data_IF_713309917820
#
_entry.id   IF_713309917820
#
_cell.length_a   1.000
_cell.length_b   1.000
_cell.length_c   1.000
_cell.angle_alpha   90.00
_cell.angle_beta   90.00
_cell.angle_gamma   90.00
#
_symmetry.space_group_name_H-M   'P 1'
#
loop_
_entity.id
_entity.type
_entity.pdbx_description
1 polymer ?
#
# COMPACT_ATOMS: atom_id res chain seq x y z
N UNK A 1 -0.87 -13.16 11.47
CA UNK A 1 -0.74 -11.80 12.66
C UNK A 1 0.27 -11.00 11.70
N UNK A 2 1.72 -11.53 11.75
CA UNK A 2 2.88 -10.65 11.32
C UNK A 2 2.11 -10.05 9.39
N UNK A 3 1.72 -11.25 8.73
CA UNK A 3 1.65 -10.75 7.26
C UNK A 3 0.74 -9.99 7.33
N UNK A 4 -0.33 -9.90 8.04
CA UNK A 4 -1.51 -8.87 7.99
C UNK A 4 -1.20 -7.67 8.15
N UNK A 5 -0.52 -7.33 9.66
CA UNK A 5 0.00 -6.26 10.06
C UNK A 5 0.84 -5.38 9.14
N UNK A 6 1.73 -6.32 8.44
CA UNK A 6 3.14 -5.78 7.67
C UNK A 6 1.90 -5.12 6.01
N UNK A 7 1.22 -6.13 5.35
CA UNK A 7 0.47 -5.42 4.73
C UNK A 7 -0.31 -4.16 4.42
N UNK A 8 -0.85 -4.37 5.96
CA UNK A 8 -1.62 -3.28 6.27
C UNK A 8 -0.80 -1.65 6.54
N UNK A 9 0.25 -1.92 7.54
CA UNK A 9 1.34 -0.82 7.95
C UNK A 9 1.80 -0.16 6.62
N UNK A 10 2.61 -1.08 6.01
CA UNK A 10 3.17 -0.64 4.80
C UNK A 10 1.80 0.03 3.44
N UNK A 11 0.77 -0.83 3.08
CA UNK A 11 0.20 0.13 2.22
C UNK A 11 -0.86 1.60 3.03
N UNK A 12 -0.21 1.29 4.19
CA UNK A 12 -0.63 2.87 5.28
C UNK A 12 0.17 3.89 4.20
N UNK A 13 1.60 3.78 4.54
CA UNK A 13 2.74 4.32 3.94
C UNK A 13 2.89 4.47 2.73
N UNK A 14 2.22 3.84 2.01
CA UNK A 14 2.45 4.28 0.59
C UNK A 14 1.41 4.89 0.30
N UNK A 15 0.33 4.53 0.82
CA UNK A 15 -0.43 5.55 0.55
C UNK A 15 -0.79 6.97 0.71
N UNK A 16 -0.36 7.23 2.01
CA UNK A 16 0.23 7.95 2.35
C UNK A 16 1.36 9.35 1.97
N UNK A 17 1.94 8.31 1.63
CA UNK A 17 3.07 9.50 0.18
C UNK A 17 2.48 9.51 -0.71
N UNK A 18 1.43 8.53 -1.45
CA UNK A 18 0.56 9.11 -2.63
C UNK A 18 -0.12 10.84 -2.21
N UNK A 19 -0.97 10.32 -1.44
CA UNK A 19 -1.93 11.36 -0.96
C UNK A 19 -1.05 12.80 -0.89
N UNK A 20 0.29 13.00 0.00
CA UNK A 20 1.05 13.72 -0.05
C UNK A 20 2.00 14.58 -0.69
N UNK A 21 2.16 13.67 -1.57
CA UNK A 21 3.04 14.18 -2.71
C UNK A 21 2.53 14.96 -4.31
N UNK A 22 0.58 14.23 -4.41
CA UNK A 22 0.17 14.59 -5.20
C UNK A 22 -1.03 15.87 -4.79
N UNK A 23 -1.01 16.24 -3.27
CA UNK A 23 -1.37 17.34 -2.64
C UNK A 23 -1.59 18.65 -3.66
N UNK A 24 -2.33 19.20 -3.85
CA UNK A 24 -2.77 20.82 -5.01
C UNK A 24 -1.83 21.29 -4.22
N UNK A 25 -1.77 21.53 -2.55
CA UNK A 25 -0.76 22.51 -1.93
C UNK A 25 0.29 22.15 -1.02
N UNK A 26 0.31 21.01 -0.83
CA UNK A 26 1.43 21.00 -0.19
C UNK A 26 2.58 19.91 -0.93
N UNK A 27 1.84 19.05 -2.03
CA UNK A 27 2.49 17.94 -2.98
C UNK A 27 3.77 18.77 -3.65
N UNK A 28 4.22 18.08 -4.42
CA UNK A 28 5.44 18.32 -5.42
C UNK A 28 5.29 17.48 -6.85
N UNK A 29 3.77 18.29 -7.72
CA UNK A 29 3.60 17.42 -8.54
C UNK A 29 5.20 16.98 -9.22
N UNK A 30 6.10 17.77 -9.80
CA UNK A 30 7.32 17.12 -10.39
C UNK A 30 7.78 15.90 -10.27
N UNK A 31 7.85 15.61 -8.72
CA UNK A 31 8.45 14.35 -7.51
C UNK A 31 7.36 13.31 -7.63
N UNK A 32 5.96 13.29 -7.96
CA UNK A 32 5.17 12.41 -8.00
C UNK A 32 5.70 10.70 -7.98
N UNK A 33 6.24 10.88 -9.58
CA UNK A 33 6.70 9.65 -9.72
C UNK A 33 7.84 9.12 -9.23
N UNK A 34 9.03 10.48 -8.61
CA UNK A 34 10.22 9.64 -7.69
C UNK A 34 9.79 9.16 -6.29
N UNK A 35 8.76 10.13 -5.98
CA UNK A 35 8.87 9.79 -4.52
C UNK A 35 7.46 8.04 -4.04
N UNK A 36 6.75 8.18 -5.14
CA UNK A 36 5.99 6.78 -4.99
C UNK A 36 6.86 5.86 -5.79
N UNK A 37 7.55 5.78 -6.25
CA UNK A 37 8.35 4.97 -6.98
C UNK A 37 9.28 4.16 -6.23
N UNK A 38 10.06 5.41 -5.33
CA UNK A 38 10.82 4.45 -4.30
C UNK A 38 10.61 4.53 -3.22
N UNK A 39 9.20 4.59 -2.56
CA UNK A 39 8.35 4.51 -1.46
C UNK A 39 7.76 2.85 -1.86
N UNK A 40 7.32 2.27 -2.93
CA UNK A 40 7.18 0.97 -3.08
C UNK A 40 8.66 0.23 -3.34
N UNK A 41 9.48 0.70 -3.93
CA UNK A 41 11.02 0.16 -3.66
C UNK A 41 11.26 -0.35 -2.30
N UNK A 42 11.11 1.10 -1.03
CA UNK A 42 11.08 0.39 -0.11
C UNK A 42 9.98 -0.86 0.58
N UNK A 43 9.40 -0.36 0.34
CA UNK A 43 8.03 -1.26 0.49
C UNK A 43 8.09 -2.63 0.32
N UNK A 44 8.87 -2.79 -1.15
CA UNK A 44 9.52 -4.30 -1.67
C UNK A 44 10.28 -4.67 -0.78
N UNK A 45 11.82 -3.90 -0.19
CA UNK A 45 12.81 -4.35 0.54
C UNK A 45 12.19 -4.87 1.82
N UNK A 46 11.68 -4.32 2.70
CA UNK A 46 10.78 -4.87 3.74
C UNK A 46 10.06 -5.87 3.60
N UNK A 47 9.13 -5.57 2.33
CA UNK A 47 7.99 -6.85 2.65
C UNK A 47 7.67 -8.58 1.94
N UNK A 48 9.24 -8.06 1.10
CA UNK A 48 9.53 -9.45 0.08
C UNK A 48 9.80 -10.81 1.52
N UNK A 49 10.56 -10.63 2.29
CA UNK A 49 10.49 -11.69 3.00
C UNK A 49 9.65 -12.17 4.23
N UNK A 50 8.17 -11.73 4.23
CA UNK A 50 7.37 -11.60 5.61
C UNK A 50 6.20 -12.15 4.48
N UNK A 51 6.17 -11.64 3.07
CA UNK A 51 4.73 -11.59 2.70
C UNK A 51 4.62 -12.05 0.97
N UNK A 52 6.38 -11.39 0.24
CA UNK A 52 6.50 -11.62 -1.02
C UNK A 52 5.98 -10.11 -1.61
N UNK A 53 5.44 -9.43 -0.54
CA UNK A 53 5.05 -7.94 -0.81
C UNK A 53 4.07 -8.23 -1.75
N UNK A 54 2.67 -7.48 -1.07
CA UNK A 54 1.32 -7.40 -1.91
C UNK A 54 1.33 -5.80 -2.29
N UNK A 55 0.80 -4.98 -0.87
CA UNK A 55 0.18 -3.61 -1.17
C UNK A 55 -0.47 -3.56 -2.09
N UNK A 56 -1.19 -4.40 -2.77
CA UNK A 56 -2.00 -3.92 -4.43
C UNK A 56 -2.54 -5.42 -4.60
N UNK A 57 -4.15 -4.74 -4.13
CA UNK A 57 -5.06 -6.41 -4.30
C UNK A 57 -5.15 -6.43 -5.59
N UNK A 58 -4.82 -5.71 -6.78
CA UNK A 58 -4.61 -6.46 -8.10
C UNK A 58 -3.60 -6.95 -8.73
N UNK A 59 -2.56 -6.64 -8.01
CA UNK A 59 -1.22 -7.17 -8.61
C UNK A 59 -1.31 -8.94 -7.12
N UNK A 60 -1.94 -9.18 -6.24
CA UNK A 60 -1.99 -10.33 -5.72
C UNK A 60 -3.36 -11.36 -6.29
N UNK A 61 -4.33 -10.81 -7.30
CA UNK A 61 -5.43 -10.85 -7.74
C UNK A 61 -4.69 -11.93 -8.97
N UNK A 62 -4.07 -11.35 -9.39
CA UNK A 62 -3.58 -11.94 -11.06
C UNK A 62 -2.42 -13.24 -11.29
N UNK A 63 -1.68 -13.31 -10.28
CA UNK A 63 -1.06 -14.48 -9.96
C UNK A 63 -1.72 -15.66 -9.34
N UNK A 64 -2.60 -15.28 -7.97
CA UNK A 64 -3.20 -15.91 -7.84
C UNK A 64 -4.37 -17.34 -8.35
N UNK A 65 -5.05 -15.82 -9.92
CA UNK A 65 -5.52 -17.10 -10.66
C UNK A 65 -5.27 -17.92 -11.47
N UNK A 66 -3.96 -17.51 -11.47
CA UNK A 66 -2.90 -19.02 -12.43
C UNK A 66 -2.15 -19.56 -11.44
N UNK A 67 -1.84 -19.63 -10.09
CA UNK A 67 -1.23 -20.84 -9.12
C UNK A 67 -2.53 -21.75 -8.52
N UNK A 68 -3.50 -20.59 -8.26
CA UNK A 68 -4.82 -21.50 -7.49
C UNK A 68 -4.56 -21.95 -6.19
N UNK A 69 -4.83 -23.39 -5.95
CA UNK A 69 -4.29 -23.90 -3.72
C UNK A 69 -4.37 -22.83 -3.51
N UNK A 70 -3.06 -22.66 -3.03
CA UNK A 70 -2.83 -22.06 -1.44
C UNK A 70 -3.01 -20.48 -1.75
N UNK A 71 -2.57 -20.05 -3.33
CA UNK A 71 -2.38 -18.24 -3.11
C UNK A 71 -4.08 -18.06 -3.32
N UNK A 72 -5.02 -18.65 -4.07
CA UNK A 72 -6.44 -18.27 -3.91
C UNK A 72 -6.93 -18.10 -2.35
N UNK A 73 -6.95 -19.50 -1.81
CA UNK A 73 -7.18 -19.68 -0.43
C UNK A 73 -6.62 -18.20 0.60
N UNK A 74 -5.03 -17.40 0.30
CA UNK A 74 -4.76 -16.74 1.01
C UNK A 74 -5.15 -15.20 0.70
N UNK A 75 -5.87 -15.01 -0.49
CA UNK A 75 -5.98 -14.14 -1.19
C UNK A 75 -6.74 -12.90 -0.38
N UNK A 76 -7.82 -13.46 0.26
CA UNK A 76 -8.43 -12.50 1.20
C UNK A 76 -7.40 -11.54 1.64
N UNK A 77 -6.74 -11.85 2.73
CA UNK A 77 -5.87 -11.22 3.30
C UNK A 77 -5.28 -9.86 2.78
N UNK A 78 -4.57 -10.60 1.16
CA UNK A 78 -3.88 -9.39 0.60
C UNK A 78 -5.05 -8.42 -0.42
N UNK A 79 -6.42 -8.79 -0.32
CA UNK A 79 -7.32 -7.83 0.25
C UNK A 79 -7.77 -6.81 1.16
N UNK A 80 -7.77 -7.46 1.99
CA UNK A 80 -8.46 -6.69 2.95
C UNK A 80 -7.58 -6.15 4.41
N UNK A 81 -5.97 -6.36 4.24
CA UNK A 81 -5.56 -5.80 5.19
C UNK A 81 -4.60 -4.49 3.68
N UNK A 82 -4.75 -4.73 2.75
CA UNK A 82 -4.68 -2.91 2.03
C UNK A 82 -5.32 -2.18 2.06
N UNK A 83 -7.00 -2.59 2.09
CA UNK A 83 -7.81 -1.70 2.05
C UNK A 83 -7.93 -0.99 3.58
N UNK A 84 -7.52 -1.68 4.37
CA UNK A 84 -7.90 -1.49 5.66
C UNK A 84 -6.37 -0.14 5.69
N UNK A 85 -5.31 -1.04 5.20
CA UNK A 85 -4.34 0.32 5.29
C UNK A 85 -4.76 1.47 4.64
N UNK A 86 -5.14 1.47 3.45
CA UNK A 86 -5.38 2.42 2.45
C UNK A 86 -6.80 3.49 3.31
N UNK A 87 -7.60 3.30 3.77
CA UNK A 87 -8.64 3.93 4.53
C UNK A 87 -8.28 4.59 5.67
N UNK A 88 -7.42 4.02 6.61
CA UNK A 88 -6.26 4.82 7.71
C UNK A 88 -5.76 5.68 7.14
N UNK A 89 -4.87 5.49 5.90
CA UNK A 89 -3.99 6.45 5.34
C UNK A 89 -5.38 7.75 4.95
N UNK A 90 -6.41 7.77 4.33
CA UNK A 90 -7.03 8.82 3.77
C UNK A 90 -7.49 9.45 4.54
N UNK A 91 -7.58 8.63 6.28
CA UNK A 91 -8.48 9.46 7.30
C UNK A 91 -7.77 10.23 7.99
N UNK A 92 -5.97 9.47 8.57
CA UNK A 92 -4.88 10.29 8.83
C UNK A 92 -4.59 11.16 7.86
N UNK A 93 -4.42 11.27 6.66
CA UNK A 93 -4.20 12.46 5.82
C UNK A 93 -5.16 13.63 5.48
N UNK A 94 -6.37 12.99 5.89
CA UNK A 94 -7.30 14.06 6.22
C UNK A 94 -7.39 15.06 7.55
N UNK A 95 -7.16 14.51 8.51
CA UNK A 95 -6.74 15.36 9.73
C UNK A 95 -5.65 15.89 9.60
N UNK A 96 -4.29 15.47 9.29
CA UNK A 96 -3.22 16.18 9.08
C UNK A 96 -3.09 17.34 7.71
N UNK A 97 -3.75 16.71 6.40
CA UNK A 97 -4.36 17.78 5.55
C UNK A 97 -4.87 19.27 5.47
N UNK A 98 -5.95 18.89 6.43
CA UNK A 98 -7.13 19.96 6.76
C UNK A 98 -6.26 21.01 7.47
N UNK A 99 -5.43 21.62 7.67
CA UNK A 99 -4.67 23.08 8.51
C UNK A 99 -4.66 23.29 6.35
N UNK A 100 -5.27 24.43 6.82
CA UNK A 100 -5.15 25.35 4.95
C UNK A 100 -4.45 26.36 5.83
#
# INVERSE_FOLDING_TARGET
MKKYISEMIFTFIFVLVVLGVTDDKKGTPVMCGLAIGLTLVLVHIVCIPITGTSVNPARSIGPALFEGGKALTQLWLFIVAPFAGAALSAVVWKSIGSEK
#
